data_IF_127313035133
#
_entry.id   IF_127313035133
#
_cell.length_a   1.000
_cell.length_b   1.000
_cell.length_c   1.000
_cell.angle_alpha   90.00
_cell.angle_beta   90.00
_cell.angle_gamma   90.00
#
_symmetry.space_group_name_H-M   'P 1'
#
loop_
_entity.id
_entity.type
_entity.pdbx_description
1 polymer ?
#
# COMPACT_ATOMS: atom_id res chain seq x y z
N UNK A 1 4.03 23.51 10.86
CA UNK A 1 1.99 23.96 11.04
C UNK A 1 1.06 22.74 10.40
N UNK A 2 0.75 22.29 11.61
CA UNK A 2 -0.17 20.86 11.01
C UNK A 2 -1.33 21.19 10.33
N UNK A 3 -1.82 21.13 9.46
CA UNK A 3 -2.75 21.14 8.59
C UNK A 3 -4.12 20.64 8.95
N UNK A 4 -5.04 20.98 9.87
CA UNK A 4 -6.06 20.45 10.30
C UNK A 4 -7.33 19.70 9.34
N UNK A 5 -6.76 18.29 9.68
CA UNK A 5 -7.48 17.47 8.29
C UNK A 5 -8.71 17.21 8.22
N UNK A 6 -9.67 18.57 8.84
CA UNK A 6 -10.80 18.30 8.96
C UNK A 6 -11.88 18.61 7.59
N UNK A 7 -11.18 18.65 6.42
CA UNK A 7 -11.26 18.96 5.19
C UNK A 7 -10.78 17.64 4.32
N UNK A 8 -11.82 16.86 3.72
CA UNK A 8 -11.39 15.96 2.62
C UNK A 8 -10.65 16.05 1.95
N UNK A 9 -10.48 17.36 1.36
CA UNK A 9 -9.59 17.51 0.20
C UNK A 9 -7.65 17.74 0.74
N UNK A 10 -7.70 18.06 2.04
CA UNK A 10 -6.61 17.83 2.53
C UNK A 10 -6.29 16.73 2.89
N UNK A 11 -6.93 15.46 3.19
CA UNK A 11 -6.78 14.18 3.31
C UNK A 11 -6.04 13.58 2.33
N UNK A 12 -7.10 13.52 1.21
CA UNK A 12 -6.49 13.22 -0.11
C UNK A 12 -5.61 13.88 -0.53
N UNK A 13 -5.15 14.84 -0.81
CA UNK A 13 -3.34 15.59 -0.77
C UNK A 13 -2.30 15.35 -0.11
N UNK A 14 -2.75 14.73 1.00
CA UNK A 14 -1.55 13.59 2.05
C UNK A 14 -1.71 12.40 1.86
N UNK A 15 -2.79 11.26 1.27
CA UNK A 15 -2.80 10.23 1.02
C UNK A 15 -2.37 9.85 -0.47
N UNK A 16 -2.78 10.67 -1.00
CA UNK A 16 -2.58 10.51 -3.03
C UNK A 16 -1.22 10.45 -3.51
N UNK A 17 -0.54 11.18 -2.82
CA UNK A 17 1.55 11.08 -3.03
C UNK A 17 1.98 9.85 -2.48
N UNK A 18 1.27 9.51 -1.71
CA UNK A 18 1.23 7.88 -0.60
C UNK A 18 1.31 6.63 -1.02
N UNK A 19 -0.05 6.77 -2.30
CA UNK A 19 -0.79 6.09 -3.36
C UNK A 19 -0.32 6.12 -4.18
N UNK A 20 -0.03 7.14 -4.57
CA UNK A 20 0.55 7.41 -5.49
C UNK A 20 2.07 6.45 -5.93
N UNK A 21 3.19 6.29 -4.95
CA UNK A 21 4.37 5.40 -4.95
C UNK A 21 3.96 4.49 -4.62
N UNK A 22 2.85 4.24 -3.88
CA UNK A 22 2.28 2.50 -3.63
C UNK A 22 2.05 1.60 -5.18
N UNK A 23 1.39 2.68 -5.88
CA UNK A 23 0.55 1.66 -7.11
C UNK A 23 2.15 1.61 -8.31
N UNK A 24 2.93 2.61 -8.16
CA UNK A 24 4.32 2.68 -9.15
C UNK A 24 4.90 1.38 -8.28
N UNK A 25 4.73 0.60 -7.37
CA UNK A 25 5.63 -1.26 -7.13
C UNK A 25 4.35 -1.89 -6.84
N UNK A 26 3.10 -2.02 -7.71
CA UNK A 26 2.53 -2.60 -8.06
C UNK A 26 3.13 -3.70 -8.46
N UNK A 27 2.44 -4.72 -7.45
CA UNK A 27 2.86 -5.98 -7.68
C UNK A 27 1.68 -6.89 -9.41
N UNK A 28 1.92 -7.63 -9.63
CA UNK A 28 1.31 -8.55 -10.89
C UNK A 28 0.02 -9.20 -10.19
N UNK A 29 0.30 -9.18 -9.24
CA UNK A 29 -0.86 -10.19 -8.19
C UNK A 29 -0.52 -10.28 -6.78
N UNK A 30 -1.59 -9.74 -6.01
CA UNK A 30 -1.54 -9.53 -4.80
C UNK A 30 -2.53 -8.80 -4.21
N UNK A 31 -2.76 -8.11 -2.95
CA UNK A 31 -2.88 -6.90 -2.03
C UNK A 31 -2.00 -5.51 -2.05
N UNK A 32 -3.11 -4.35 -2.16
CA UNK A 32 -2.27 -2.83 -1.93
C UNK A 32 -2.23 -2.65 -0.93
N UNK A 33 -2.19 -2.13 0.23
CA UNK A 33 -3.32 -1.60 1.46
C UNK A 33 -2.65 -0.22 1.70
N UNK A 34 -3.62 0.68 1.55
CA UNK A 34 -3.01 2.10 2.50
C UNK A 34 -3.62 2.94 3.54
N UNK A 35 -3.62 2.92 4.86
CA UNK A 35 -4.36 2.85 6.33
C UNK A 35 -3.29 4.20 7.00
N UNK A 36 -4.63 5.12 7.41
CA UNK A 36 -4.12 6.43 8.34
C UNK A 36 -4.77 6.18 9.23
N UNK A 37 -4.12 6.71 10.27
CA UNK A 37 -4.95 6.85 11.91
C UNK A 37 -5.09 8.23 11.89
N UNK A 38 -6.03 8.72 12.50
CA UNK A 38 -6.68 10.47 12.48
C UNK A 38 -6.70 10.22 13.81
N UNK A 39 -6.45 11.35 14.51
CA UNK A 39 -6.45 11.80 15.53
C UNK A 39 -6.56 13.26 15.76
N UNK A 40 -7.71 13.63 16.40
CA UNK A 40 -8.04 15.48 16.86
C UNK A 40 -8.57 16.05 14.89
N UNK A 41 -8.59 15.61 14.21
CA UNK A 41 -8.78 16.09 12.88
C UNK A 41 -7.72 15.93 11.92
N UNK A 42 -6.17 15.57 12.62
CA UNK A 42 -5.18 15.33 11.73
C UNK A 42 -4.64 13.62 11.83
N UNK A 43 -3.69 13.73 10.90
CA UNK A 43 -3.49 12.65 10.22
C UNK A 43 -1.80 12.09 10.96
N UNK A 44 -2.18 11.16 12.47
CA UNK A 44 -1.17 11.16 12.99
C UNK A 44 -0.16 9.86 12.69
N UNK A 45 -0.43 9.04 11.58
CA UNK A 45 0.23 7.49 11.07
C UNK A 45 -0.53 7.64 9.89
N UNK A 46 0.19 7.33 8.78
CA UNK A 46 0.22 6.37 7.63
C UNK A 46 0.84 5.18 7.64
N UNK A 47 0.17 3.99 7.39
CA UNK A 47 0.87 2.75 6.65
C UNK A 47 0.58 2.27 5.38
N UNK A 48 1.32 1.84 5.11
CA UNK A 48 1.81 1.46 3.47
C UNK A 48 2.19 0.01 3.26
N UNK A 49 1.21 -0.94 3.01
CA UNK A 49 1.40 -2.17 2.76
C UNK A 49 1.34 -2.81 1.27
N UNK A 50 2.29 -3.19 0.84
CA UNK A 50 2.14 -4.29 -0.13
C UNK A 50 2.38 -6.34 0.42
N UNK A 51 1.46 -6.94 0.09
CA UNK A 51 1.41 -8.23 -0.11
C UNK A 51 1.28 -8.82 -1.66
N UNK A 52 2.58 -10.24 -1.72
CA UNK A 52 2.26 -10.72 -3.04
C UNK A 52 1.87 -12.08 -2.38
N UNK A 53 0.98 -12.88 -2.70
CA UNK A 53 0.45 -13.87 -3.29
C UNK A 53 0.45 -14.64 -4.21
N UNK A 54 2.07 -15.39 -4.70
CA UNK A 54 1.95 -16.33 -5.56
C UNK A 54 2.28 -17.61 -5.03
N UNK A 55 1.16 -18.72 -6.44
CA UNK A 55 1.44 -19.83 -6.16
C UNK A 55 2.95 -20.11 -6.32
N UNK A 56 3.54 -20.62 -5.29
CA UNK A 56 4.69 -21.53 -5.40
C UNK A 56 4.48 -22.67 -6.01
N UNK A 57 5.13 -23.06 -7.32
CA UNK A 57 5.14 -24.19 -8.00
C UNK A 57 6.01 -25.37 -7.17
N UNK A 58 5.26 -26.58 -7.25
CA UNK A 58 5.83 -27.80 -5.98
C UNK A 58 7.41 -28.08 -6.97
N UNK A 59 7.81 -28.33 -5.87
CA UNK A 59 9.66 -28.30 -6.66
C UNK A 59 9.65 -29.06 -7.87
N UNK A 60 8.51 -30.48 -7.48
CA UNK A 60 8.63 -32.26 -8.49
C UNK A 60 8.33 -31.39 -9.94
N UNK A 61 8.19 -30.07 -9.78
CA UNK A 61 8.27 -29.45 -11.53
C UNK A 61 9.55 -28.75 -12.33
N UNK A 62 10.43 -28.50 -10.78
CA UNK A 62 11.89 -27.78 -11.69
C UNK A 62 12.60 -28.59 -11.35
N UNK A 63 12.59 -30.03 -11.52
CA UNK A 63 13.83 -30.97 -12.06
C UNK A 63 12.99 -31.76 -13.17
N UNK A 64 12.86 -31.20 -14.53
CA UNK A 64 13.10 -31.72 -15.78
C UNK A 64 13.61 -31.65 -17.00
N UNK A 65 15.32 -31.51 -16.22
CA UNK A 65 16.15 -32.60 -17.54
C UNK A 65 17.51 -32.61 -16.97
N UNK A 66 17.39 -33.87 -16.74
CA UNK A 66 18.95 -34.19 -16.64
C UNK A 66 19.61 -34.65 -15.34
#
# INVERSE_FOLDING_TARGET
>A
MSAQTVNSDALISVLLPELRKLCSNAPQFGEISLSATIHDGDVGRISIGIQTTRKIATPSLRGGNR
#
